data_IF_612030257891
#
_entry.id   IF_612030257891
#
_cell.length_a   1.000
_cell.length_b   1.000
_cell.length_c   1.000
_cell.angle_alpha   90.00
_cell.angle_beta   90.00
_cell.angle_gamma   90.00
#
_symmetry.space_group_name_H-M   'P 1'
#
loop_
_entity.id
_entity.type
_entity.pdbx_description
1 polymer ?
#
# COMPACT_ATOMS: atom_id res chain seq x y z
N UNK A 1 4.20 -4.16 -12.37
CA UNK A 1 4.75 -3.26 -11.07
C UNK A 1 3.66 -2.12 -10.83
N UNK A 2 3.64 -2.19 -9.65
CA UNK A 2 3.05 -1.08 -8.82
C UNK A 2 3.27 0.00 -8.14
N UNK A 3 3.14 1.31 -8.36
CA UNK A 3 3.37 2.23 -7.79
C UNK A 3 2.35 2.51 -6.51
N UNK A 4 3.10 2.33 -5.14
CA UNK A 4 2.24 2.91 -3.59
C UNK A 4 2.34 4.35 -3.53
N UNK A 5 1.14 4.86 -2.76
CA UNK A 5 1.08 6.13 -2.82
C UNK A 5 0.55 6.61 -1.36
N UNK A 6 0.58 7.78 -0.55
CA UNK A 6 -0.39 7.97 0.18
C UNK A 6 -1.59 9.67 0.04
N UNK A 7 -1.92 9.75 -0.05
CA UNK A 7 -2.59 11.15 -0.32
C UNK A 7 -3.85 11.90 1.13
N UNK A 8 -3.70 12.75 1.38
CA UNK A 8 -4.26 13.44 2.33
C UNK A 8 -5.03 14.18 2.53
N UNK A 9 -6.40 13.85 2.09
CA UNK A 9 -7.02 15.08 2.24
C UNK A 9 -7.97 14.94 3.78
N UNK A 10 -8.38 16.57 3.48
CA UNK A 10 -9.69 17.41 4.77
C UNK A 10 -11.20 17.08 4.29
N UNK A 11 -11.85 16.86 4.80
CA UNK A 11 -13.00 17.30 4.70
C UNK A 11 -13.85 17.47 5.43
N UNK A 12 -14.54 18.85 5.84
CA UNK A 12 -15.17 18.74 7.26
C UNK A 12 -14.66 19.22 8.69
N UNK A 13 -13.61 19.08 8.29
CA UNK A 13 -12.51 19.40 9.58
C UNK A 13 -12.12 18.09 9.56
N UNK A 14 -12.06 17.13 9.24
CA UNK A 14 -11.66 15.30 9.64
C UNK A 14 -10.84 15.24 8.37
N UNK A 15 -9.71 14.76 8.98
CA UNK A 15 -8.70 14.15 8.09
C UNK A 15 -8.82 12.71 7.45
N UNK A 16 -8.75 12.27 6.02
CA UNK A 16 -9.29 10.98 5.50
C UNK A 16 -7.48 10.76 4.64
N UNK A 17 -7.14 9.66 5.14
CA UNK A 17 -5.38 9.22 4.49
C UNK A 17 -5.90 8.57 3.56
N UNK A 18 -5.84 7.73 2.00
CA UNK A 18 -6.57 7.21 1.30
C UNK A 18 -5.00 6.59 0.41
N UNK A 19 -4.77 5.22 0.80
CA UNK A 19 -3.42 4.30 0.38
C UNK A 19 -3.78 3.98 -1.29
N UNK A 20 -2.93 4.80 -2.50
CA UNK A 20 -3.75 3.61 -3.74
C UNK A 20 -2.44 2.88 -3.85
N UNK A 21 -2.83 1.83 -5.12
CA UNK A 21 -1.46 1.14 -5.62
C UNK A 21 -2.20 1.98 -6.85
N UNK A 22 -1.06 1.51 -8.20
CA UNK A 22 -1.51 1.97 -9.59
C UNK A 22 -0.39 0.80 -10.25
N UNK A 23 -1.08 0.00 -10.77
CA UNK A 23 -0.46 -1.15 -11.64
C UNK A 23 -0.28 -0.51 -12.93
N UNK A 24 1.22 -0.02 -13.41
CA UNK A 24 1.78 0.44 -14.00
C UNK A 24 1.43 -0.09 -15.86
N UNK A 25 1.38 -1.54 -15.93
CA UNK A 25 1.42 -1.84 -17.46
C UNK A 25 -0.19 -1.88 -18.18
N UNK A 26 -1.60 -2.24 -17.30
CA UNK A 26 -2.91 -2.43 -16.71
C UNK A 26 -3.30 -1.33 -16.64
N UNK A 27 -2.35 -0.23 -16.10
CA UNK A 27 -3.38 0.76 -15.45
C UNK A 27 -4.38 0.66 -14.66
N UNK A 28 -4.50 -0.36 -13.76
CA UNK A 28 -5.72 -0.47 -12.81
C UNK A 28 -4.90 0.04 -11.53
N UNK A 29 -6.20 0.75 -10.79
CA UNK A 29 -5.96 1.46 -9.77
C UNK A 29 -6.92 0.85 -8.51
N UNK A 30 -6.13 0.89 -8.08
CA UNK A 30 -7.18 0.46 -5.94
C UNK A 30 -6.71 1.42 -5.15
N UNK A 31 -7.51 1.76 -4.32
CA UNK A 31 -7.30 2.88 -3.16
C UNK A 31 -7.92 2.55 -2.22
N UNK A 32 -7.78 2.55 -1.02
CA UNK A 32 -7.85 2.30 0.64
C UNK A 32 -7.84 2.96 1.39
N UNK A 33 -8.82 3.49 1.97
CA UNK A 33 -8.99 4.41 3.08
C UNK A 33 -7.96 3.45 4.69
N UNK A 34 -7.20 4.34 4.95
CA UNK A 34 -6.51 4.06 6.20
C UNK A 34 -6.34 5.12 7.15
N UNK A 35 -6.38 4.30 7.83
CA UNK A 35 -6.76 5.59 9.70
C UNK A 35 -5.93 6.68 9.68
N UNK A 36 -4.42 6.56 9.31
CA UNK A 36 -3.54 7.45 8.86
C UNK A 36 -2.22 7.23 8.67
N UNK A 37 -1.73 8.28 8.61
CA UNK A 37 -0.06 8.31 7.26
C UNK A 37 1.21 8.17 8.09
N UNK A 38 0.62 6.55 9.11
CA UNK A 38 1.79 5.95 9.52
C UNK A 38 1.89 4.38 9.30
N UNK A 39 3.28 3.84 9.39
CA UNK A 39 3.75 3.03 8.82
C UNK A 39 2.75 1.65 9.74
N UNK A 40 2.51 2.04 10.67
CA UNK A 40 1.32 0.66 11.12
C UNK A 40 0.26 0.70 10.43
N UNK A 41 -0.28 2.18 10.08
CA UNK A 41 -1.76 1.86 8.59
C UNK A 41 -1.46 1.11 7.43
N UNK A 42 -0.03 1.48 6.95
CA UNK A 42 0.31 1.15 5.94
C UNK A 42 0.14 -0.72 6.05
N UNK A 43 1.14 -0.69 6.80
CA UNK A 43 1.33 -2.55 6.98
C UNK A 43 0.22 -3.01 7.29
N UNK A 44 -0.79 -2.16 8.10
CA UNK A 44 -2.19 -3.24 8.39
C UNK A 44 -2.70 -3.12 7.32
N UNK A 45 -2.77 -2.37 6.31
CA UNK A 45 -3.88 -2.57 4.58
C UNK A 45 -3.39 -3.86 4.49
N UNK A 46 -1.79 -3.38 4.31
CA UNK A 46 -0.78 -4.64 3.41
C UNK A 46 -1.04 -5.96 4.03
N UNK A 47 -0.88 -6.30 5.31
CA UNK A 47 -1.43 -7.45 5.91
C UNK A 47 -2.79 -8.16 5.52
N UNK A 48 -3.91 -6.70 5.30
CA UNK A 48 -5.27 -7.51 5.27
C UNK A 48 -5.14 -7.56 3.93
N UNK A 49 -4.76 -7.20 3.02
CA UNK A 49 -4.38 -7.67 1.24
C UNK A 49 -3.73 -9.15 1.48
N UNK A 50 -2.73 -9.53 2.06
CA UNK A 50 -2.10 -10.57 2.31
C UNK A 50 -2.74 -11.58 2.86
N UNK A 51 -3.79 -11.45 4.03
CA UNK A 51 -4.82 -12.14 4.35
C UNK A 51 -5.90 -12.48 3.25
N UNK A 52 -6.46 -11.74 2.82
CA UNK A 52 -7.71 -11.45 1.47
C UNK A 52 -7.04 -12.25 0.24
N UNK A 53 -5.59 -12.10 -0.09
CA UNK A 53 -5.27 -13.04 -1.13
C UNK A 53 -4.58 -14.37 -1.01
N UNK A 54 -3.68 -14.46 0.25
CA UNK A 54 -2.82 -15.53 0.24
C UNK A 54 -2.23 -15.96 -0.52
N UNK A 55 -1.32 -17.15 -0.40
CA UNK A 55 -0.40 -17.23 -1.72
C UNK A 55 -0.56 -16.27 -3.43
N UNK A 56 -1.67 -15.73 -3.26
CA UNK A 56 -1.94 -15.29 -4.57
C UNK A 56 -1.18 -13.81 -4.54
N UNK A 57 -1.22 -13.22 -2.94
CA UNK A 57 -0.62 -11.95 -2.77
C UNK A 57 0.82 -11.51 -3.63
N UNK A 58 1.93 -11.81 -3.61
CA UNK A 58 3.00 -11.85 -4.62
C UNK A 58 2.91 -12.28 -6.36
N UNK A 59 1.98 -13.19 -6.19
CA UNK A 59 1.37 -12.88 -8.08
C UNK A 59 1.00 -11.81 -8.26
N UNK A 60 0.12 -11.06 -7.35
CA UNK A 60 -0.73 -9.62 -7.51
C UNK A 60 0.22 -8.94 -7.68
N UNK A 61 0.85 -8.62 -7.00
CA UNK A 61 1.68 -7.46 -6.09
C UNK A 61 3.31 -7.91 -6.76
N UNK A 62 3.96 -8.53 -7.62
CA UNK A 62 4.76 -8.92 -7.69
C UNK A 62 6.46 -7.98 -7.08
N UNK A 63 6.03 -6.58 -7.90
CA UNK A 63 7.05 -5.19 -7.06
C UNK A 63 5.64 -4.15 -6.69
N UNK A 64 6.54 -3.54 -5.58
CA UNK A 64 5.54 -2.33 -5.14
C UNK A 64 6.96 -1.24 -4.92
N UNK A 65 6.66 -0.21 -5.69
CA UNK A 65 7.44 1.29 -5.53
C UNK A 65 6.87 1.72 -4.53
N UNK A 66 7.12 2.71 -3.51
CA UNK A 66 6.97 3.58 -3.20
C UNK A 66 8.06 4.62 -2.42
N UNK A 67 7.47 5.67 -1.68
CA UNK A 67 8.30 7.17 -1.93
C UNK A 67 9.34 6.77 -0.38
N UNK A 68 9.93 7.64 -0.06
CA UNK A 68 10.77 7.57 0.49
C UNK A 68 9.98 8.24 2.05
N UNK A 69 8.72 8.61 1.87
CA UNK A 69 7.77 8.72 3.32
C UNK A 69 7.85 7.95 4.32
N UNK A 70 7.67 8.81 5.92
CA UNK A 70 7.73 7.86 6.86
C UNK A 70 6.44 6.83 7.17
N UNK A 71 5.81 6.93 6.64
CA UNK A 71 4.98 6.22 6.58
C UNK A 71 5.30 4.85 5.57
N UNK A 72 6.22 4.80 5.10
CA UNK A 72 6.47 3.54 4.48
C UNK A 72 8.35 3.39 5.34
N UNK A 73 8.61 3.19 6.37
CA UNK A 73 9.61 2.90 7.08
C UNK A 73 9.55 1.45 7.17
N UNK A 74 8.38 0.91 7.52
CA UNK A 74 8.29 -0.88 7.16
C UNK A 74 7.89 -1.68 5.90
N UNK A 75 7.66 -1.11 5.05
CA UNK A 75 7.07 -1.36 3.95
C UNK A 75 8.12 -2.67 3.70
N UNK A 76 9.22 -2.21 3.90
CA UNK A 76 10.45 -3.80 3.15
C UNK A 76 9.64 -5.29 4.03
N UNK A 77 9.09 -5.17 5.06
CA UNK A 77 8.24 -6.03 5.19
C UNK A 77 7.44 -7.26 4.54
N UNK A 78 6.57 -6.55 3.32
CA UNK A 78 6.03 -7.02 2.41
C UNK A 78 6.78 -8.23 1.77
N UNK A 79 8.23 -8.33 1.71
CA UNK A 79 9.09 -9.05 0.42
C UNK A 79 9.18 -10.48 2.01
N UNK A 80 8.68 -10.27 3.28
CA UNK A 80 8.63 -11.74 3.61
C UNK A 80 7.37 -12.59 2.72
N UNK A 81 6.39 -11.86 2.56
CA UNK A 81 5.55 -12.64 1.33
C UNK A 81 5.89 -12.69 0.16
N UNK A 82 7.24 -12.46 -0.58
CA UNK A 82 7.48 -12.83 -2.06
C UNK A 82 7.01 -11.79 -2.47
N UNK A 83 7.38 -10.59 -1.79
CA UNK A 83 6.69 -8.89 -3.32
C UNK A 83 7.72 -8.65 -2.94
N UNK A 84 8.55 -7.82 -4.08
CA UNK A 84 9.97 -7.06 -3.86
C UNK A 84 9.66 -5.54 -3.79
N UNK A 85 9.93 -5.03 -2.78
CA UNK A 85 9.47 -4.00 -2.18
C UNK A 85 10.88 -2.56 -2.57
N UNK A 86 10.50 -1.44 -3.45
CA UNK A 86 11.51 -0.79 -4.00
C UNK A 86 11.42 0.77 -2.81
#
# INVERSE_FOLDING_TARGET
>A
HWEGDTVVGKRAGQESVVFSLLEKKTETYLAFRIPGKTSEAVMGLMTALHDEYGENFSRIFKTITVDNGSEFADFAQVEQWGTKAF
#
